data_IF_394708732273
#
_entry.id   IF_394708732273
#
_cell.length_a   1.000
_cell.length_b   1.000
_cell.length_c   1.000
_cell.angle_alpha   90.00
_cell.angle_beta   90.00
_cell.angle_gamma   90.00
#
_symmetry.space_group_name_H-M   'P 1'
#
loop_
_entity.id
_entity.type
_entity.pdbx_description
1 polymer ?
#
# COMPACT_ATOMS: atom_id res chain seq x y z
N UNK A 1 4.18 15.66 -22.93
CA UNK A 1 2.88 15.79 -22.05
C UNK A 1 2.54 14.80 -21.12
N UNK A 2 2.58 13.09 -21.55
CA UNK A 2 2.29 12.45 -20.15
C UNK A 2 3.12 11.83 -19.24
N UNK A 3 4.50 11.80 -19.66
CA UNK A 3 5.67 11.59 -18.68
C UNK A 3 5.27 12.24 -17.57
N UNK A 4 5.16 13.46 -17.32
CA UNK A 4 5.19 14.36 -16.50
C UNK A 4 3.86 13.98 -15.43
N UNK A 5 2.70 13.47 -15.51
CA UNK A 5 1.57 12.53 -14.86
C UNK A 5 1.98 11.54 -13.93
N UNK A 6 2.99 10.55 -14.82
CA UNK A 6 3.60 9.66 -13.95
C UNK A 6 4.50 9.54 -12.39
N UNK A 7 5.08 10.85 -12.60
CA UNK A 7 6.14 11.07 -11.98
C UNK A 7 5.69 11.79 -10.85
N UNK A 8 4.57 12.48 -11.08
CA UNK A 8 3.87 13.60 -10.36
C UNK A 8 2.57 12.06 -9.51
N UNK A 9 2.21 11.22 -10.13
CA UNK A 9 0.94 10.59 -9.66
C UNK A 9 1.76 9.14 -9.36
N UNK A 10 3.14 8.91 -9.27
CA UNK A 10 3.54 7.37 -9.27
C UNK A 10 2.95 6.99 -7.54
N UNK A 11 3.78 7.94 -6.95
CA UNK A 11 3.88 7.29 -5.69
C UNK A 11 2.56 6.99 -5.01
N UNK A 12 1.29 7.88 -5.23
CA UNK A 12 -0.38 7.83 -5.27
C UNK A 12 -0.39 6.45 -5.83
N UNK A 13 -0.57 6.08 -6.83
CA UNK A 13 -0.56 4.93 -7.45
C UNK A 13 -0.09 3.80 -6.63
N UNK A 14 1.26 3.55 -6.35
CA UNK A 14 2.33 2.80 -5.42
C UNK A 14 1.48 2.60 -4.10
N UNK A 15 0.97 3.78 -3.18
CA UNK A 15 0.18 3.26 -2.18
C UNK A 15 -1.42 2.65 -2.34
N UNK A 16 -1.88 3.82 -3.50
CA UNK A 16 -2.98 2.90 -3.84
C UNK A 16 -3.14 1.62 -4.44
N UNK A 17 -2.45 0.87 -4.59
CA UNK A 17 -1.60 -0.58 -5.01
C UNK A 17 -1.28 -1.44 -3.90
N UNK A 18 -0.64 -0.72 -3.00
CA UNK A 18 -0.44 -1.08 -1.63
C UNK A 18 -1.36 -1.47 -0.82
N UNK A 19 -2.42 -0.32 -0.74
CA UNK A 19 -3.74 -0.45 0.35
C UNK A 19 -4.47 -1.47 -0.30
N UNK A 20 -4.52 -1.57 -1.63
CA UNK A 20 -5.75 -2.31 -2.27
C UNK A 20 -5.19 -3.90 -1.70
N UNK A 21 -3.76 -4.23 -1.59
CA UNK A 21 -3.04 -5.54 -1.88
C UNK A 21 -3.57 -6.46 -0.43
N UNK A 22 -3.39 -4.95 1.00
CA UNK A 22 -3.76 -5.38 1.81
C UNK A 22 -4.67 -5.55 2.45
N UNK A 23 -5.85 -5.09 1.97
CA UNK A 23 -7.12 -5.27 1.85
C UNK A 23 -7.44 -6.77 1.35
N UNK A 24 -7.10 -7.42 0.38
CA UNK A 24 -7.27 -8.52 -0.31
C UNK A 24 -6.35 -9.51 0.92
N UNK A 25 -5.51 -9.14 1.52
CA UNK A 25 -4.86 -9.97 2.35
C UNK A 25 -5.66 -10.57 3.68
N UNK A 26 -6.18 -9.06 4.27
CA UNK A 26 -6.70 -9.17 5.70
C UNK A 26 -7.96 -9.77 5.16
N UNK A 27 -9.06 -10.04 3.98
CA UNK A 27 -9.80 -10.68 3.20
C UNK A 27 -9.58 -12.29 3.17
N UNK A 28 -8.72 -12.45 2.72
CA UNK A 28 -7.94 -13.61 2.44
C UNK A 28 -8.09 -14.23 4.25
N UNK A 29 -7.24 -13.78 5.27
CA UNK A 29 -7.06 -13.93 6.50
C UNK A 29 -8.51 -14.22 7.45
N UNK A 30 -9.63 -12.99 6.70
CA UNK A 30 -11.13 -13.39 7.27
C UNK A 30 -11.69 -14.59 6.93
N UNK A 31 -11.41 -15.02 5.86
CA UNK A 31 -12.25 -15.95 4.78
C UNK A 31 -11.79 -17.42 5.47
N UNK A 32 -10.03 -17.38 5.22
CA UNK A 32 -9.47 -19.04 5.81
C UNK A 32 -9.45 -18.85 7.24
N UNK A 33 -8.99 -17.94 8.07
CA UNK A 33 -8.40 -18.02 9.30
C UNK A 33 -10.07 -18.10 10.16
N UNK A 34 -10.62 -17.50 9.96
CA UNK A 34 -12.21 -16.97 10.92
C UNK A 34 -13.30 -17.51 10.33
N UNK A 35 -13.56 -17.90 8.85
CA UNK A 35 -14.34 -18.61 8.71
C UNK A 35 -14.57 -20.12 8.48
N UNK A 36 -13.41 -20.49 8.19
CA UNK A 36 -12.54 -21.75 7.90
C UNK A 36 -11.82 -22.68 8.83
N UNK A 37 -11.71 -21.98 9.66
CA UNK A 37 -10.56 -22.38 10.56
C UNK A 37 -9.14 -22.88 10.07
N UNK A 38 -8.57 -22.58 9.19
CA UNK A 38 -7.45 -22.58 9.17
C UNK A 38 -6.54 -21.97 9.43
N UNK A 39 -5.31 -22.77 10.03
CA UNK A 39 -3.83 -22.51 10.55
C UNK A 39 -3.64 -21.54 9.03
N UNK A 40 -3.91 -19.82 8.85
CA UNK A 40 -3.26 -18.82 7.92
C UNK A 40 -2.17 -18.23 8.25
N UNK A 41 -2.19 -18.07 9.05
CA UNK A 41 -1.43 -16.77 10.13
C UNK A 41 -0.96 -17.34 11.18
N UNK A 42 0.53 -17.85 11.73
CA UNK A 42 0.98 -17.70 13.28
C UNK A 42 2.44 -17.14 13.54
N UNK A 43 2.42 -16.70 14.21
CA UNK A 43 3.90 -15.77 14.72
C UNK A 43 4.06 -16.74 15.64
N UNK A 44 4.01 -17.40 16.35
CA UNK A 44 4.84 -18.77 17.27
C UNK A 44 4.50 -20.52 17.07
N UNK A 45 3.76 -20.13 15.88
CA UNK A 45 3.12 -22.09 15.29
C UNK A 45 3.37 -22.53 14.17
N UNK A 46 3.30 -23.45 13.66
CA UNK A 46 3.41 -23.97 12.43
C UNK A 46 2.68 -23.00 11.36
N UNK A 47 1.81 -22.50 11.70
CA UNK A 47 1.28 -21.75 10.35
C UNK A 47 2.47 -20.79 9.74
N UNK A 48 1.82 -20.59 7.79
CA UNK A 48 2.70 -19.29 7.11
C UNK A 48 3.33 -18.15 7.71
N UNK A 49 4.18 -17.91 8.32
CA UNK A 49 4.64 -16.28 8.74
C UNK A 49 4.12 -15.58 7.81
N UNK A 50 4.56 -15.55 6.20
CA UNK A 50 4.00 -14.45 5.29
C UNK A 50 3.02 -13.35 5.67
N UNK A 51 1.80 -13.79 5.94
CA UNK A 51 1.40 -12.94 5.66
C UNK A 51 0.94 -11.99 6.75
N UNK A 52 2.07 -11.98 7.89
CA UNK A 52 2.28 -10.75 8.96
C UNK A 52 3.39 -10.18 8.28
N UNK A 53 4.16 -10.79 7.88
CA UNK A 53 5.28 -9.92 6.74
C UNK A 53 5.26 -8.80 6.10
N UNK A 54 3.88 -9.66 4.99
CA UNK A 54 3.23 -8.95 4.03
C UNK A 54 2.58 -7.87 4.04
N UNK A 55 1.36 -8.06 5.19
CA UNK A 55 0.63 -6.97 6.30
C UNK A 55 1.56 -5.83 6.79
N UNK A 56 2.77 -6.28 7.40
CA UNK A 56 3.75 -5.05 7.92
C UNK A 56 3.97 -4.40 7.15
N UNK A 57 4.99 -4.83 5.68
CA UNK A 57 5.18 -3.90 4.40
C UNK A 57 4.63 -3.21 3.77
N UNK A 58 3.37 -3.95 3.70
CA UNK A 58 1.86 -3.08 2.38
C UNK A 58 1.60 -1.74 3.88
N UNK A 59 1.54 -2.21 4.87
CA UNK A 59 1.08 -1.23 5.66
C UNK A 59 2.07 0.12 6.04
N UNK A 60 3.14 -0.14 5.99
CA UNK A 60 4.58 0.87 6.03
C UNK A 60 4.52 1.25 4.88
N UNK A 61 4.46 0.70 3.18
CA UNK A 61 4.04 1.26 2.38
C UNK A 61 3.16 2.18 1.62
N UNK A 62 1.94 1.82 2.70
CA UNK A 62 0.77 2.61 2.55
C UNK A 62 1.39 3.93 3.31
N UNK A 63 1.53 3.77 4.30
CA UNK A 63 1.91 4.72 5.32
C UNK A 63 3.08 5.93 5.08
N UNK A 64 3.85 5.94 3.97
CA UNK A 64 4.79 6.12 3.46
C UNK A 64 4.20 6.98 1.88
N UNK A 65 3.95 6.04 1.25
CA UNK A 65 3.34 6.86 -0.34
C UNK A 65 2.11 7.59 -0.17
N UNK A 66 1.48 7.21 0.78
CA UNK A 66 -0.11 7.91 0.16
C UNK A 66 0.56 9.48 0.72
N UNK A 67 1.27 9.56 2.04
CA UNK A 67 1.12 10.53 2.49
C UNK A 67 2.19 11.78 2.01
N UNK A 68 3.38 11.06 1.42
CA UNK A 68 4.15 11.72 0.35
C UNK A 68 3.29 12.02 -1.16
N UNK A 69 2.83 10.73 -1.80
CA UNK A 69 2.04 10.90 -2.76
C UNK A 69 1.28 12.33 -2.79
N UNK A 70 0.25 12.01 -1.75
CA UNK A 70 -0.44 13.60 -1.87
C UNK A 70 0.12 14.69 -1.78
N UNK A 71 1.02 14.93 -0.23
CA UNK A 71 2.11 16.01 -0.82
C UNK A 71 2.70 16.50 -1.61
N UNK A 72 3.22 15.75 -2.78
CA UNK A 72 4.31 15.30 -3.83
C UNK A 72 2.87 16.22 -5.26
N UNK A 73 1.61 15.51 -4.73
CA UNK A 73 0.65 16.00 -5.66
C UNK A 73 0.23 17.36 -5.42
N UNK A 74 0.27 17.59 -4.41
CA UNK A 74 0.07 19.55 -4.01
C UNK A 74 0.75 20.35 -4.44
N UNK A 75 2.59 19.93 -4.21
CA UNK A 75 3.37 20.87 -4.26
C UNK A 75 3.83 21.14 -5.72
N UNK A 76 3.94 20.03 -6.97
CA UNK A 76 4.54 20.22 -8.39
C UNK A 76 3.45 20.75 -9.01
N UNK A 77 2.51 20.99 -8.42
CA UNK A 77 1.34 22.25 -9.42
C UNK A 77 1.90 23.49 -9.09
N UNK A 78 2.38 23.61 -8.15
CA UNK A 78 2.95 25.42 -7.57
C UNK A 78 4.27 25.66 -8.05
N UNK A 79 5.36 24.20 -8.20
CA UNK A 79 6.30 24.65 -8.72
C UNK A 79 6.44 25.14 -10.08
N UNK A 80 5.76 24.42 -10.60
CA UNK A 80 6.24 24.55 -12.68
C UNK A 80 4.85 26.18 -12.71
N UNK A 81 4.80 26.83 -11.26
CA UNK A 81 3.82 27.98 -11.89
C UNK A 81 4.83 29.32 -11.80
N UNK A 82 6.31 29.07 -11.00
CA UNK A 82 6.78 29.96 -10.45
C UNK A 82 8.23 30.38 -11.63
N UNK A 83 8.77 29.42 -12.54
CA UNK A 83 9.52 29.26 -13.52
C UNK A 83 8.71 29.77 -14.86
N UNK A 84 7.59 30.48 -15.06
CA UNK A 84 7.05 30.64 -16.55
C UNK A 84 6.63 32.16 -16.40
#
# INVERSE_FOLDING_TARGET
>A
MQKNKLLIYGPLGVGALALFSLMALLLYLFIFGTLLGHNVSSLDGDGPQWPFATAWVLGWISVICVPLGALWAVIMPHIGREQG
#
